data_IF_801293506380
#
_entry.id   IF_801293506380
#
_cell.length_a   1.000
_cell.length_b   1.000
_cell.length_c   1.000
_cell.angle_alpha   90.00
_cell.angle_beta   90.00
_cell.angle_gamma   90.00
#
_symmetry.space_group_name_H-M   'P 1'
#
loop_
_entity.id
_entity.type
_entity.pdbx_description
1 polymer ?
#
# COMPACT_ATOMS: atom_id res chain seq x y z
N UNK A 1 7.09 5.73 17.72
CA UNK A 1 7.04 4.07 17.37
C UNK A 1 6.93 4.56 15.71
N UNK A 2 7.35 3.76 14.83
CA UNK A 2 7.16 3.56 13.60
C UNK A 2 7.32 2.11 12.64
N UNK A 3 6.58 2.30 12.05
CA UNK A 3 6.15 1.11 11.24
C UNK A 3 6.21 0.76 9.77
N UNK A 4 6.35 0.38 8.83
CA UNK A 4 6.60 -0.13 7.40
C UNK A 4 6.14 -1.56 7.00
N UNK A 5 5.55 -1.22 6.18
CA UNK A 5 5.18 -2.68 4.99
C UNK A 5 6.00 -2.84 3.94
N UNK A 6 6.02 -4.03 3.65
CA UNK A 6 7.14 -4.85 3.01
C UNK A 6 6.08 -5.46 2.15
N UNK A 7 5.42 -5.57 0.65
CA UNK A 7 5.36 -6.36 -0.15
C UNK A 7 5.84 -7.77 -0.81
N UNK A 8 6.57 -8.35 0.22
CA UNK A 8 7.45 -9.66 -0.18
C UNK A 8 6.64 -10.54 0.29
N UNK A 9 5.78 -11.37 -0.74
CA UNK A 9 5.30 -12.95 -0.50
C UNK A 9 6.16 -13.69 0.13
N UNK A 10 5.98 -14.63 0.86
CA UNK A 10 6.63 -15.40 1.11
C UNK A 10 8.59 -14.94 1.79
N UNK A 11 8.76 -14.09 2.15
CA UNK A 11 9.69 -13.74 2.56
C UNK A 11 10.72 -14.61 4.17
N UNK A 12 11.96 -14.65 3.75
CA UNK A 12 12.43 -15.54 5.17
C UNK A 12 12.37 -14.33 6.18
N UNK A 13 11.64 -14.06 7.45
CA UNK A 13 11.83 -13.13 7.99
C UNK A 13 13.36 -13.55 9.11
N UNK A 14 13.32 -15.01 8.88
CA UNK A 14 14.55 -15.46 10.08
C UNK A 14 16.14 -14.29 9.04
N UNK A 15 16.21 -14.71 7.79
CA UNK A 15 17.38 -14.11 7.25
C UNK A 15 17.08 -12.75 7.03
N UNK A 16 15.99 -11.85 7.45
CA UNK A 16 15.69 -10.77 7.60
C UNK A 16 16.47 -10.30 9.04
N UNK A 17 16.07 -10.97 9.99
CA UNK A 17 15.92 -10.52 11.08
C UNK A 17 17.82 -11.29 11.61
N UNK A 18 18.35 -11.80 10.98
CA UNK A 18 19.72 -12.16 10.76
C UNK A 18 20.80 -10.66 10.43
N UNK A 19 20.08 -9.84 8.99
CA UNK A 19 20.44 -9.27 8.91
C UNK A 19 20.87 -8.37 9.27
N UNK A 20 19.55 -7.49 10.26
CA UNK A 20 19.57 -6.53 11.53
C UNK A 20 20.29 -6.93 12.27
N UNK A 21 20.68 -8.46 12.95
CA UNK A 21 21.40 -8.63 13.59
C UNK A 21 22.77 -8.21 13.42
N UNK A 22 23.52 -8.82 12.24
CA UNK A 22 24.83 -8.68 11.78
C UNK A 22 25.19 -7.10 11.57
N UNK A 23 24.26 -5.87 11.11
CA UNK A 23 24.15 -4.65 10.67
C UNK A 23 23.97 -4.21 12.39
N UNK A 24 23.10 -4.16 13.29
CA UNK A 24 23.23 -3.66 14.54
C UNK A 24 24.75 -4.06 14.93
N UNK A 25 25.09 -5.43 15.28
CA UNK A 25 26.03 -5.91 16.32
C UNK A 25 27.51 -5.58 15.73
N UNK A 26 27.85 -5.23 14.47
CA UNK A 26 28.90 -4.52 14.09
C UNK A 26 29.33 -3.08 14.97
N UNK A 27 27.60 -2.26 15.11
CA UNK A 27 28.00 -1.20 15.78
C UNK A 27 27.95 -1.06 17.77
N UNK A 28 28.25 -2.30 18.02
CA UNK A 28 27.95 -2.45 19.18
C UNK A 28 26.95 -2.31 19.91
N UNK A 29 25.66 -3.06 19.06
CA UNK A 29 24.25 -3.47 20.27
C UNK A 29 24.13 -4.78 20.25
N UNK A 30 23.90 -5.45 21.80
CA UNK A 30 23.55 -6.92 21.97
C UNK A 30 22.19 -6.74 21.31
N UNK A 31 22.06 -7.92 20.53
CA UNK A 31 20.90 -7.69 20.06
C UNK A 31 20.55 -9.69 19.49
N UNK A 32 19.06 -9.56 20.50
CA UNK A 32 18.34 -10.92 20.32
C UNK A 32 17.29 -11.22 19.28
N UNK A 33 17.31 -12.43 18.59
CA UNK A 33 16.01 -12.67 17.58
C UNK A 33 15.30 -13.47 18.78
N UNK A 34 14.26 -13.21 18.92
CA UNK A 34 13.34 -14.37 19.64
C UNK A 34 11.73 -14.88 18.82
N UNK A 35 11.12 -15.95 18.66
CA UNK A 35 9.75 -16.37 18.12
C UNK A 35 8.72 -15.28 18.44
N UNK A 36 7.81 -14.74 18.21
CA UNK A 36 6.51 -14.45 18.45
C UNK A 36 5.38 -15.41 18.86
N UNK A 37 5.11 -15.59 19.86
CA UNK A 37 3.92 -17.09 20.43
C UNK A 37 2.86 -16.63 19.32
N UNK A 38 1.96 -17.59 18.72
CA UNK A 38 0.77 -17.77 18.73
C UNK A 38 -0.05 -17.18 20.13
N UNK A 39 -1.23 -16.14 18.88
CA UNK A 39 -1.69 -16.40 17.46
C UNK A 39 -1.22 -15.52 16.90
N UNK A 40 -0.30 -14.43 17.04
CA UNK A 40 0.68 -13.53 16.25
C UNK A 40 1.61 -14.11 15.38
N UNK A 41 2.35 -14.59 15.57
CA UNK A 41 3.36 -15.06 15.16
C UNK A 41 4.54 -14.14 14.36
N UNK A 42 5.52 -14.48 13.79
CA UNK A 42 6.66 -13.88 12.93
C UNK A 42 7.54 -13.73 14.52
N UNK A 43 8.45 -13.04 14.62
CA UNK A 43 9.77 -12.47 15.24
C UNK A 43 9.80 -11.57 15.77
N UNK A 44 10.88 -11.41 16.84
CA UNK A 44 11.14 -9.94 17.39
C UNK A 44 12.21 -10.26 17.83
N UNK A 45 12.89 -8.70 17.08
CA UNK A 45 14.88 -8.58 17.60
C UNK A 45 14.35 -7.62 18.62
N UNK A 46 15.44 -8.21 19.54
CA UNK A 46 15.22 -7.10 20.75
C UNK A 46 16.74 -6.62 20.92
N UNK A 47 16.97 -5.21 20.52
CA UNK A 47 18.23 -4.27 20.53
C UNK A 47 18.53 -3.91 21.86
N UNK A 48 19.91 -3.74 22.18
CA UNK A 48 20.60 -3.17 23.56
C UNK A 48 21.32 -2.41 22.93
N UNK A 49 22.02 -1.59 23.95
CA UNK A 49 23.94 -0.86 23.63
C UNK A 49 24.21 -1.68 24.62
N UNK A 50 25.73 -2.35 23.80
CA UNK A 50 26.41 -2.84 24.83
C UNK A 50 27.24 -1.52 26.00
N UNK A 51 27.07 -1.89 27.20
CA UNK A 51 27.54 -1.55 28.27
C UNK A 51 28.83 -1.01 27.93
N UNK A 52 29.19 0.14 28.17
CA UNK A 52 30.44 0.73 28.63
C UNK A 52 30.80 0.37 29.89
N UNK A 53 31.80 0.08 30.61
CA UNK A 53 32.32 -0.01 31.81
C UNK A 53 31.61 1.45 32.94
N UNK A 54 31.31 2.18 32.61
CA UNK A 54 31.57 2.96 33.45
C UNK A 54 29.39 3.38 33.56
N UNK A 55 28.94 2.58 33.10
CA UNK A 55 27.30 2.59 32.72
C UNK A 55 26.25 1.47 33.81
N UNK A 56 27.42 0.96 34.73
CA UNK A 56 27.15 -0.11 35.71
C UNK A 56 26.14 0.01 36.82
N UNK A 57 25.67 1.49 37.08
CA UNK A 57 25.02 1.74 38.40
C UNK A 57 23.17 2.42 37.91
N UNK A 58 22.58 2.45 36.34
CA UNK A 58 21.54 2.31 36.00
C UNK A 58 20.99 1.26 35.94
N UNK A 59 20.65 0.27 36.70
CA UNK A 59 20.51 -1.28 36.66
C UNK A 59 18.72 -1.91 35.38
N UNK A 60 18.51 -0.96 34.71
CA UNK A 60 17.66 -1.12 33.46
C UNK A 60 17.76 -0.26 32.52
N UNK A 61 18.57 -1.06 31.32
CA UNK A 61 19.14 -0.47 29.92
C UNK A 61 17.40 -0.79 28.86
N UNK A 62 17.17 0.44 28.95
CA UNK A 62 15.83 0.17 27.95
C UNK A 62 16.13 -0.38 26.59
N UNK A 63 14.96 -1.68 26.34
CA UNK A 63 15.41 -2.65 25.31
C UNK A 63 14.20 -2.10 23.96
N UNK A 64 14.85 -1.49 22.73
CA UNK A 64 13.80 -1.65 21.55
C UNK A 64 13.49 -2.60 20.98
N UNK A 65 12.29 -2.94 20.44
CA UNK A 65 11.91 -3.80 19.69
C UNK A 65 11.84 -3.70 18.57
N UNK A 66 11.88 -5.09 17.69
CA UNK A 66 12.01 -4.14 16.03
C UNK A 66 11.07 -5.56 16.34
N UNK A 67 9.61 -5.90 15.50
CA UNK A 67 8.62 -6.89 15.67
C UNK A 67 8.93 -7.01 13.85
N UNK A 68 9.38 -8.51 13.70
CA UNK A 68 8.76 -8.55 11.99
C UNK A 68 7.42 -9.50 11.95
N UNK A 69 6.63 -9.17 11.45
CA UNK A 69 5.21 -10.04 11.64
C UNK A 69 5.07 -10.26 10.21
N UNK A 70 4.47 -11.74 9.99
CA UNK A 70 3.91 -12.03 8.46
C UNK A 70 2.63 -11.42 8.21
N UNK A 71 2.39 -11.09 6.91
CA UNK A 71 1.31 -10.75 6.24
C UNK A 71 0.46 -11.65 5.22
N UNK A 72 -0.42 -11.28 5.03
CA UNK A 72 -0.93 -12.17 3.83
C UNK A 72 -0.44 -11.42 2.22
N UNK A 73 0.06 -10.39 2.39
CA UNK A 73 0.57 -9.55 0.89
C UNK A 73 2.36 -9.21 1.10
N UNK A 74 2.63 -10.28 2.18
CA UNK A 74 4.25 -10.45 2.45
C UNK A 74 4.61 -10.23 3.96
N UNK A 75 4.93 -8.93 4.92
CA UNK A 75 5.62 -8.62 5.82
C UNK A 75 5.73 -7.25 6.72
N UNK A 76 5.31 -6.76 7.92
CA UNK A 76 5.17 -5.72 8.39
C UNK A 76 6.65 -5.57 9.35
N UNK A 77 7.15 -4.07 9.27
CA UNK A 77 8.64 -4.26 10.60
C UNK A 77 7.73 -3.06 10.87
N UNK A 78 7.68 -3.65 12.39
CA UNK A 78 7.44 -2.07 13.83
C UNK A 78 8.42 -1.86 14.87
N UNK A 79 8.76 -0.90 14.91
CA UNK A 79 9.84 -0.68 15.82
C UNK A 79 9.33 0.32 16.88
N UNK A 80 9.72 0.17 17.97
CA UNK A 80 9.39 0.75 19.04
C UNK A 80 9.53 -0.30 20.71
N UNK A 81 9.25 0.51 22.28
CA UNK A 81 9.17 0.00 23.16
C UNK A 81 8.03 -0.81 23.05
N UNK A 82 7.01 -0.74 22.78
CA UNK A 82 5.29 -1.64 22.67
C UNK A 82 5.28 -1.33 21.13
N UNK A 83 4.49 -2.26 20.65
CA UNK A 83 3.91 -3.11 19.81
C UNK A 83 2.36 -2.21 19.36
N UNK A 84 2.04 -1.11 18.41
CA UNK A 84 0.64 -0.43 18.04
C UNK A 84 -0.41 -1.77 18.36
N UNK A 85 -1.47 -1.76 18.94
CA UNK A 85 -2.38 -2.97 19.33
C UNK A 85 -2.79 -3.32 20.82
N UNK A 86 -1.13 -2.69 21.34
CA UNK A 86 -1.13 -3.18 22.69
C UNK A 86 -1.02 -2.53 23.76
N UNK A 87 -2.57 -1.18 23.28
CA UNK A 87 -2.57 -0.57 24.29
C UNK A 87 -4.12 -1.19 25.31
N UNK A 88 -3.13 -2.13 25.52
CA UNK A 88 -3.73 -2.84 26.92
C UNK A 88 -3.06 -3.01 27.69
N UNK A 89 -2.51 -1.94 27.93
CA UNK A 89 -1.71 -1.42 29.76
C UNK A 89 -3.39 -1.19 30.58
N UNK A 90 -2.84 -2.45 31.78
CA UNK A 90 -3.42 -1.69 32.61
C UNK A 90 -4.75 -1.58 33.26
N UNK A 91 -5.95 -1.93 33.59
CA UNK A 91 -7.00 -1.74 34.53
C UNK A 91 -7.67 -2.52 34.93
N UNK A 92 -7.44 -3.63 35.82
CA UNK A 92 -8.20 -3.91 36.67
C UNK A 92 -7.23 -4.87 37.04
N UNK A 93 -5.73 -4.74 38.32
CA UNK A 93 -5.65 -4.94 39.55
C UNK A 93 -4.00 -4.69 39.61
N UNK A 94 -3.59 -3.92 39.80
CA UNK A 94 -3.52 -3.71 41.06
C UNK A 94 -2.55 -2.31 41.23
N UNK A 95 -3.51 -0.91 41.47
CA UNK A 95 -2.79 0.26 41.53
C UNK A 95 -2.41 0.76 43.17
N UNK A 96 -1.61 0.10 43.50
CA UNK A 96 -0.65 0.03 44.78
C UNK A 96 0.76 0.36 45.10
N UNK A 97 0.88 -0.17 44.27
CA UNK A 97 2.97 -0.39 44.46
C UNK A 97 3.96 -0.44 43.63
N UNK A 98 3.92 0.98 42.92
CA UNK A 98 5.26 1.79 42.71
C UNK A 98 5.08 3.04 42.01
N UNK A 99 4.98 4.19 42.62
CA UNK A 99 5.61 5.57 42.04
C UNK A 99 6.77 5.58 41.33
N UNK A 100 7.12 6.05 40.42
CA UNK A 100 8.10 6.40 39.67
C UNK A 100 9.02 5.88 38.53
N UNK A 101 9.59 6.07 37.74
CA UNK A 101 10.55 5.17 37.20
C UNK A 101 10.47 4.67 35.24
N UNK A 102 9.25 5.10 34.71
CA UNK A 102 9.55 4.94 33.21
C UNK A 102 8.75 6.30 32.18
N UNK A 103 9.30 7.24 32.52
CA UNK A 103 9.28 8.39 31.53
C UNK A 103 10.73 9.22 31.59
N UNK A 104 12.29 8.58 31.77
CA UNK A 104 12.99 9.33 32.00
C UNK A 104 14.17 8.69 30.54
N UNK A 105 13.55 7.21 29.93
CA UNK A 105 14.56 6.41 29.84
C UNK A 105 14.87 6.66 27.99
N UNK A 106 13.96 7.36 27.66
CA UNK A 106 13.47 7.62 26.09
C UNK A 106 14.68 8.51 25.68
N UNK A 107 15.33 9.63 26.12
CA UNK A 107 15.63 10.87 26.29
C UNK A 107 17.33 10.24 25.45
N UNK A 108 17.78 9.47 26.51
CA UNK A 108 18.94 8.78 26.67
C UNK A 108 19.44 7.77 24.96
N UNK A 109 18.40 7.20 24.44
CA UNK A 109 18.07 7.06 23.72
C UNK A 109 17.90 7.71 22.62
N UNK A 110 19.27 7.86 21.33
CA UNK A 110 18.98 9.01 20.31
C UNK A 110 18.38 8.12 18.90
N UNK A 111 17.02 8.37 19.83
CA UNK A 111 15.49 6.92 18.67
C UNK A 111 15.63 7.45 17.47
N UNK A 112 16.32 8.56 16.82
CA UNK A 112 16.14 8.39 15.45
C UNK A 112 17.43 7.87 14.60
N UNK A 113 18.00 7.32 14.72
CA UNK A 113 19.07 6.50 13.95
C UNK A 113 18.86 5.44 14.03
N UNK A 114 18.46 4.51 15.19
CA UNK A 114 18.52 3.10 15.44
C UNK A 114 17.44 2.72 14.36
N UNK A 115 15.84 3.10 14.75
CA UNK A 115 14.75 2.94 13.83
C UNK A 115 15.30 3.15 12.19
N UNK A 116 15.63 3.95 12.19
CA UNK A 116 16.09 4.15 10.50
C UNK A 116 17.01 3.40 9.99
N UNK A 117 17.91 2.89 11.04
CA UNK A 117 18.89 1.63 10.18
C UNK A 117 18.40 0.63 10.49
N UNK A 118 17.64 0.05 11.07
CA UNK A 118 16.59 -1.13 11.09
C UNK A 118 15.87 -1.10 9.39
N UNK A 119 15.29 0.03 9.31
CA UNK A 119 14.41 0.19 8.13
C UNK A 119 15.54 -0.02 6.80
N UNK A 120 16.41 1.04 6.72
CA UNK A 120 17.33 1.07 5.74
C UNK A 120 18.00 -0.52 5.61
N UNK A 121 18.32 -1.83 6.54
CA UNK A 121 18.71 -3.10 6.13
C UNK A 121 17.74 -3.36 5.60
N UNK A 122 16.92 -3.39 6.21
CA UNK A 122 15.21 -4.11 5.61
C UNK A 122 14.93 -3.43 3.94
N UNK A 123 15.59 -2.42 3.71
CA UNK A 123 15.02 -1.92 2.41
C UNK A 123 16.26 -2.02 1.65
N UNK A 124 17.24 -2.02 1.70
CA UNK A 124 18.25 -2.51 1.21
C UNK A 124 18.18 -3.87 0.84
N UNK A 125 17.80 -4.73 1.84
CA UNK A 125 17.42 -6.65 1.69
C UNK A 125 16.25 -6.41 0.59
N UNK A 126 15.57 -5.71 0.77
CA UNK A 126 14.30 -5.49 0.05
C UNK A 126 14.56 -5.30 -1.51
N UNK A 127 15.25 -4.34 -1.76
CA UNK A 127 15.30 -4.04 -3.32
C UNK A 127 16.91 -4.97 -3.14
N UNK A 128 17.98 -5.21 -3.19
CA UNK A 128 18.31 -5.94 -3.84
C UNK A 128 18.17 -7.77 -3.69
N UNK A 129 17.82 -8.24 -3.00
CA UNK A 129 17.37 -9.45 -2.60
C UNK A 129 15.82 -9.81 -3.02
N UNK A 130 15.06 -8.93 -3.12
CA UNK A 130 13.80 -9.49 -3.49
C UNK A 130 13.07 -8.48 -4.44
N UNK A 131 14.52 -7.90 -5.01
CA UNK A 131 13.65 -6.97 -6.14
C UNK A 131 12.46 -6.40 -6.14
N UNK A 132 12.11 -5.81 -4.41
CA UNK A 132 10.50 -5.15 -4.70
C UNK A 132 11.06 -3.77 -4.56
N UNK A 133 10.44 -2.91 -5.68
CA UNK A 133 10.48 -1.45 -4.49
C UNK A 133 10.14 -0.76 -3.52
N UNK A 134 10.86 -0.73 -2.59
CA UNK A 134 9.95 -0.09 -0.89
C UNK A 134 9.59 1.64 -1.51
N UNK A 135 8.36 1.72 -0.89
CA UNK A 135 8.16 3.17 -1.11
C UNK A 135 8.65 3.71 0.16
N UNK A 136 9.54 4.32 0.16
CA UNK A 136 10.25 5.23 1.24
C UNK A 136 9.09 5.94 2.51
N UNK A 137 8.14 6.71 1.54
CA UNK A 137 7.28 7.62 2.38
C UNK A 137 6.44 6.57 3.87
N UNK A 138 6.37 7.24 5.01
CA UNK A 138 5.46 6.67 5.74
C UNK A 138 4.35 6.22 5.02
N UNK A 139 4.00 4.76 4.98
CA UNK A 139 2.96 4.61 4.41
C UNK A 139 1.62 4.72 5.59
N UNK A 140 1.11 5.24 5.92
CA UNK A 140 -0.13 4.69 6.69
C UNK A 140 -0.47 3.49 5.83
N UNK A 141 -0.41 2.23 6.60
CA UNK A 141 -1.19 1.37 5.51
C UNK A 141 -2.52 1.41 5.15
N UNK A 142 -2.71 1.81 4.03
CA UNK A 142 -3.87 2.23 3.41
C UNK A 142 -4.94 1.23 3.46
N UNK A 143 -5.83 1.28 4.14
CA UNK A 143 -6.50 0.15 4.47
C UNK A 143 -7.16 -0.43 3.30
N UNK A 144 -7.44 -1.72 2.98
CA UNK A 144 -6.79 -2.75 2.00
C UNK A 144 -8.82 -2.19 1.30
N UNK A 145 -8.83 -1.61 0.50
CA UNK A 145 -10.26 -1.15 0.14
C UNK A 145 -10.68 -2.91 -0.70
N UNK A 146 -11.96 -3.36 -0.87
CA UNK A 146 -12.23 -4.44 -1.29
C UNK A 146 -12.48 -3.81 -2.65
N UNK A 147 -12.57 -4.90 -3.77
CA UNK A 147 -12.80 -4.57 -5.12
C UNK A 147 -14.07 -4.25 -5.38
N UNK A 148 -14.56 -3.33 -5.94
CA UNK A 148 -16.04 -2.63 -5.89
C UNK A 148 -16.80 -3.60 -7.13
N UNK A 149 -16.02 -4.30 -7.72
CA UNK A 149 -16.76 -5.35 -8.67
C UNK A 149 -17.20 -6.31 -7.75
N UNK A 150 -16.09 -7.27 -7.59
CA UNK A 150 -16.51 -8.68 -6.54
C UNK A 150 -15.84 -9.06 -5.24
N UNK A 151 -16.18 -7.59 -4.39
CA UNK A 151 -14.89 -7.98 -2.78
C UNK A 151 -14.31 -8.28 -2.08
N UNK A 152 -12.84 -8.38 -3.74
CA UNK A 152 -12.42 -9.41 -3.05
C UNK A 152 -10.84 -8.88 -2.73
N UNK A 153 -10.48 -8.69 -1.76
CA UNK A 153 -9.46 -8.12 -1.54
C UNK A 153 -8.32 -7.46 -2.21
N UNK A 154 -8.07 -5.90 -2.41
CA UNK A 154 -7.31 -5.76 -3.76
C UNK A 154 -5.83 -5.46 -3.15
N UNK A 155 -4.58 -6.12 -3.67
CA UNK A 155 -3.37 -5.59 -3.18
C UNK A 155 -2.71 -4.62 -3.31
N UNK A 156 -2.23 -3.79 -2.54
CA UNK A 156 -1.55 -2.40 -2.51
C UNK A 156 -0.80 -2.31 -4.10
N UNK A 157 -1.67 -0.63 -4.51
CA UNK A 157 -1.19 -0.39 -5.94
C UNK A 157 -1.69 -1.45 -6.97
N UNK A 158 -2.38 -2.23 -6.75
CA UNK A 158 -2.90 -3.00 -8.06
C UNK A 158 -3.90 -2.24 -9.09
N UNK A 159 -3.42 -1.95 -9.87
CA UNK A 159 -4.58 -2.02 -10.96
C UNK A 159 -5.66 -2.43 -11.31
N UNK A 160 -5.38 -3.80 -11.87
CA UNK A 160 -6.67 -4.84 -11.83
C UNK A 160 -6.51 -5.61 -10.72
N UNK A 161 -8.17 -5.87 -10.62
CA UNK A 161 -8.42 -6.99 -9.54
C UNK A 161 -7.78 -8.68 -9.89
N UNK A 162 -7.18 -9.44 -9.02
CA UNK A 162 -6.55 -10.31 -9.58
C UNK A 162 -7.56 -11.57 -9.70
N UNK A 163 -8.87 -11.43 -8.72
CA UNK A 163 -9.84 -12.29 -9.30
C UNK A 163 -10.81 -11.81 -10.43
N UNK A 164 -11.35 -10.78 -10.59
CA UNK A 164 -12.30 -10.04 -11.53
C UNK A 164 -11.62 -9.40 -13.09
N UNK A 165 -10.29 -8.94 -12.39
CA UNK A 165 -10.08 -8.04 -13.91
C UNK A 165 -10.21 -6.58 -13.81
N UNK A 166 -11.18 -6.16 -12.60
CA UNK A 166 -11.71 -4.99 -12.66
C UNK A 166 -10.49 -4.05 -12.43
N UNK A 167 -10.59 -2.59 -13.18
CA UNK A 167 -9.49 -1.75 -13.17
C UNK A 167 -10.26 -0.91 -11.75
N UNK A 168 -9.33 -0.60 -11.27
CA UNK A 168 -9.48 -0.50 -9.08
C UNK A 168 -9.23 1.58 -9.39
N UNK A 169 -8.86 1.76 -10.88
CA UNK A 169 -9.10 3.33 -11.36
C UNK A 169 -9.78 3.70 -12.11
N UNK A 170 -10.41 3.03 -12.64
CA UNK A 170 -11.40 3.20 -13.73
C UNK A 170 -12.27 4.42 -12.75
N UNK A 171 -12.48 5.64 -12.76
CA UNK A 171 -13.49 6.50 -12.67
C UNK A 171 -14.28 6.00 -13.69
N UNK A 172 -15.65 5.76 -13.36
CA UNK A 172 -17.23 5.54 -14.16
C UNK A 172 -17.28 6.83 -15.06
N UNK A 173 -16.16 7.32 -15.81
CA UNK A 173 -17.01 7.83 -17.22
C UNK A 173 -18.08 6.94 -17.96
N UNK A 174 -19.13 7.97 -17.26
CA UNK A 174 -20.16 7.31 -18.37
C UNK A 174 -20.42 6.17 -19.10
N UNK A 175 -20.50 4.72 -18.23
CA UNK A 175 -20.62 4.01 -18.78
C UNK A 175 -21.55 3.35 -19.92
N UNK A 176 -21.94 3.35 -20.88
CA UNK A 176 -22.73 2.78 -22.46
C UNK A 176 -22.49 1.14 -22.03
N UNK A 177 -24.38 0.43 -21.96
CA UNK A 177 -24.83 -0.69 -21.78
C UNK A 177 -24.25 -1.53 -23.18
N UNK A 178 -23.68 -2.90 -23.32
CA UNK A 178 -23.32 -3.46 -23.83
C UNK A 178 -24.77 -3.99 -24.83
N UNK A 179 -24.35 -3.70 -25.75
CA UNK A 179 -25.91 -4.30 -26.58
C UNK A 179 -25.89 -6.08 -27.10
N UNK A 180 -24.89 -6.58 -26.53
CA UNK A 180 -24.90 -8.27 -26.16
C UNK A 180 -25.57 -8.62 -25.05
N UNK A 181 -25.16 -8.36 -24.07
CA UNK A 181 -25.24 -8.81 -22.56
C UNK A 181 -25.70 -7.71 -21.65
N UNK A 182 -25.88 -6.60 -21.90
CA UNK A 182 -26.47 -5.27 -20.94
C UNK A 182 -25.10 -5.30 -19.98
N UNK A 183 -24.06 -5.45 -20.00
CA UNK A 183 -23.04 -5.54 -19.05
C UNK A 183 -22.48 -3.79 -19.37
N UNK A 184 -22.36 -2.95 -18.12
CA UNK A 184 -21.33 -2.05 -18.28
C UNK A 184 -20.05 -1.83 -19.16
N UNK A 185 -19.88 -0.76 -19.91
CA UNK A 185 -18.70 -1.12 -21.03
C UNK A 185 -18.34 0.94 -20.96
N UNK A 186 -16.81 1.00 -21.14
CA UNK A 186 -16.52 1.89 -21.13
C UNK A 186 -16.78 2.56 -22.73
N UNK A 187 -16.64 3.89 -22.72
CA UNK A 187 -17.20 4.37 -24.07
C UNK A 187 -15.97 4.34 -25.20
N UNK A 188 -14.64 4.28 -24.32
CA UNK A 188 -13.20 3.74 -25.64
C UNK A 188 -13.34 2.38 -25.88
N UNK A 189 -13.69 1.31 -24.58
CA UNK A 189 -13.49 0.00 -25.16
C UNK A 189 -14.03 -0.82 -26.80
N UNK A 190 -13.33 -1.60 -26.79
CA UNK A 190 -13.48 -2.31 -28.61
C UNK A 190 -13.96 -3.46 -28.12
N UNK A 191 -14.00 -4.31 -26.89
CA UNK A 191 -14.07 -5.26 -26.76
C UNK A 191 -15.57 -5.42 -25.18
N UNK A 192 -16.22 -5.88 -24.86
CA UNK A 192 -17.16 -6.54 -24.07
C UNK A 192 -16.15 -6.97 -23.05
N UNK A 193 -15.96 -6.41 -21.64
CA UNK A 193 -15.34 -7.36 -20.90
C UNK A 193 -16.10 -8.17 -20.32
N UNK A 194 -17.39 -8.58 -20.48
CA UNK A 194 -18.39 -9.24 -19.94
C UNK A 194 -19.13 -10.59 -20.61
N UNK A 195 -18.96 -10.08 -22.38
CA UNK A 195 -19.34 -10.91 -22.79
C UNK A 195 -18.43 -11.52 -24.11
N UNK A 196 -17.10 -10.75 -24.25
CA UNK A 196 -16.07 -10.67 -25.16
C UNK A 196 -16.72 -10.38 -26.98
N UNK A 197 -17.93 -9.72 -26.67
CA UNK A 197 -18.36 -9.57 -28.08
C UNK A 197 -17.60 -8.03 -28.42
N UNK A 198 -17.35 -7.32 -29.82
CA UNK A 198 -16.77 -6.35 -29.95
C UNK A 198 -17.74 -4.95 -29.83
N UNK A 199 -17.32 -4.50 -29.41
CA UNK A 199 -19.01 -3.45 -28.91
C UNK A 199 -18.51 -2.41 -30.01
N UNK A 200 -19.28 -1.74 -30.46
CA UNK A 200 -18.88 -0.55 -31.56
C UNK A 200 -18.59 0.67 -30.49
N UNK A 201 -17.77 1.25 -30.29
CA UNK A 201 -16.98 2.22 -30.41
C UNK A 201 -18.59 3.54 -30.44
N UNK A 202 -18.39 4.43 -29.61
CA UNK A 202 -19.19 5.50 -30.03
C UNK A 202 -18.95 6.29 -31.44
N UNK A 203 -19.84 6.35 -32.11
CA UNK A 203 -20.13 7.39 -33.20
C UNK A 203 -18.68 8.04 -33.86
N UNK A 204 -17.71 7.26 -34.34
CA UNK A 204 -16.58 7.92 -34.87
C UNK A 204 -16.99 8.92 -35.99
N UNK A 205 -18.24 9.00 -36.77
CA UNK A 205 -19.00 9.77 -37.73
C UNK A 205 -19.83 10.25 -37.69
N UNK A 206 -20.13 11.92 -38.02
CA UNK A 206 -21.62 11.74 -37.92
C UNK A 206 -22.12 12.66 -39.39
N UNK A 207 -23.01 12.15 -39.90
CA UNK A 207 -23.53 12.55 -40.85
C UNK A 207 -23.88 13.88 -41.42
N UNK A 208 -23.30 14.41 -42.91
CA UNK A 208 -23.12 15.67 -43.17
C UNK A 208 -24.44 16.67 -43.22
N UNK A 209 -25.13 17.41 -42.22
CA UNK A 209 -26.10 17.87 -42.58
C UNK A 209 -26.91 18.19 -43.73
N UNK A 210 -26.05 18.27 -44.75
CA UNK A 210 -26.91 18.66 -46.04
C UNK A 210 -26.68 17.62 -47.28
N UNK A 211 -25.73 16.60 -47.00
CA UNK A 211 -25.48 15.38 -48.30
C UNK A 211 -25.65 14.59 -47.54
N UNK A 212 -25.61 14.04 -46.19
CA UNK A 212 -25.67 12.53 -45.32
C UNK A 212 -24.36 12.11 -46.00
N UNK A 213 -23.45 12.36 -46.20
CA UNK A 213 -21.87 12.05 -46.40
C UNK A 213 -21.32 11.96 -44.76
N UNK A 214 -20.97 10.98 -44.84
CA UNK A 214 -20.18 10.13 -43.47
C UNK A 214 -18.78 11.46 -43.24
N UNK A 215 -18.91 11.72 -42.24
CA UNK A 215 -17.80 12.78 -42.10
C UNK A 215 -16.93 12.52 -40.75
N UNK A 216 -15.77 12.61 -40.13
CA UNK A 216 -14.85 12.35 -38.94
C UNK A 216 -16.08 13.59 -37.83
N UNK A 217 -16.10 13.04 -36.86
CA UNK A 217 -16.69 13.89 -35.90
C UNK A 217 -16.52 15.15 -35.25
N UNK A 218 -14.85 15.88 -35.55
CA UNK A 218 -13.90 16.84 -35.66
C UNK A 218 -14.41 17.50 -37.29
N UNK A 219 -14.81 17.31 -37.83
CA UNK A 219 -14.84 18.37 -39.43
C UNK A 219 -16.16 19.04 -39.42
N UNK A 220 -15.30 20.31 -39.41
CA UNK A 220 -15.91 21.68 -39.51
C UNK A 220 -16.43 21.68 -40.89
N UNK A 221 -16.15 21.19 -41.98
CA UNK A 221 -16.49 21.06 -43.45
C UNK A 221 -16.78 19.80 -44.10
N UNK A 222 -18.08 19.55 -44.38
CA UNK A 222 -18.37 18.54 -45.86
C UNK A 222 -17.19 18.39 -46.59
N UNK A 223 -16.17 17.35 -46.62
CA UNK A 223 -15.06 17.16 -47.55
C UNK A 223 -16.03 16.62 -49.20
N UNK A 224 -17.19 16.02 -49.04
CA UNK A 224 -18.46 15.92 -50.25
C UNK A 224 -19.15 16.87 -51.11
N UNK A 225 -19.45 18.10 -50.13
CA UNK A 225 -20.15 19.15 -50.34
C UNK A 225 -19.91 20.34 -50.47
N UNK A 226 -18.71 20.55 -49.15
CA UNK A 226 -18.51 21.83 -49.16
C UNK A 226 -19.28 22.57 -47.72
N UNK A 227 -20.49 21.72 -47.43
CA UNK A 227 -21.13 22.27 -46.31
C UNK A 227 -20.62 22.71 -44.86
N UNK A 228 -20.56 23.72 -44.24
CA UNK A 228 -20.17 24.45 -42.81
C UNK A 228 -20.99 23.03 -41.74
N UNK A 229 -20.39 22.00 -40.46
CA UNK A 229 -21.05 21.46 -39.97
C UNK A 229 -21.09 21.80 -38.25
N UNK A 230 -20.71 23.19 -38.21
CA UNK A 230 -21.07 23.42 -36.77
C UNK A 230 -22.11 24.60 -36.82
N UNK A 231 -23.36 24.18 -36.62
CA UNK A 231 -24.58 24.17 -36.00
C UNK A 231 -25.37 23.57 -35.01
N UNK A 232 -24.61 24.35 -33.73
CA UNK A 232 -25.44 23.97 -32.26
C UNK A 232 -26.90 23.87 -32.85
N UNK A 233 -27.94 22.82 -31.81
CA UNK A 233 -28.91 23.26 -32.07
C UNK A 233 -30.03 23.90 -31.11
N UNK A 234 -29.72 25.00 -31.81
CA UNK A 234 -31.33 26.13 -30.86
C UNK A 234 -32.49 25.32 -30.56
N UNK A 235 -32.47 24.75 -29.39
CA UNK A 235 -33.69 24.78 -28.67
C UNK A 235 -34.96 25.99 -28.68
N UNK A 236 -36.47 25.57 -29.39
CA UNK A 236 -37.11 26.74 -29.75
C UNK A 236 -38.04 26.40 -28.33
N UNK A 237 -37.86 27.20 -26.85
CA UNK A 237 -38.97 27.21 -25.85
C UNK A 237 -39.49 28.51 -26.60
N UNK A 238 -40.61 28.46 -26.72
CA UNK A 238 -41.93 30.07 -26.85
C UNK A 238 -43.15 29.18 -26.42
#
# INVERSE_FOLDING_TARGET
MKARGYPVVGADLMQVATLIHADLSRDGFDVRIAPVPPPRGGLVVEIRRARGLLQRSTGQGAVLKAWLTPTPVGFSVQVGTDRVGDAAAGAVEWLLATPVLVTEGYAAFQQAQVDERVFRVVDHWATTVARVPVNRTAAKVPEVGACASCRTPMPYGARFCPRCGHDAKSKLAAAAACPGCRGPVALDAVFCPHCGKKVASAPTSKACVKCAASLEVDAMFCSGCGARQDAAPISPDA
#
